data_IF_983890058209
#
_entry.id   IF_983890058209
#
_cell.length_a   1.000
_cell.length_b   1.000
_cell.length_c   1.000
_cell.angle_alpha   90.00
_cell.angle_beta   90.00
_cell.angle_gamma   90.00
#
_symmetry.space_group_name_H-M   'P 1'
#
loop_
_entity.id
_entity.type
_entity.pdbx_description
1 polymer ?
#
# COMPACT_ATOMS: atom_id res chain seq x y z
N UNK A 1 9.77 8.00 65.13
CA UNK A 1 10.66 8.17 63.37
C UNK A 1 10.13 7.46 62.50
N UNK A 2 9.22 7.84 61.66
CA UNK A 2 8.01 7.02 61.06
C UNK A 2 7.79 7.88 59.86
N UNK A 3 8.86 8.34 58.75
CA UNK A 3 8.58 9.17 57.49
C UNK A 3 9.30 9.29 56.53
N UNK A 4 10.37 8.04 56.17
CA UNK A 4 11.08 7.74 55.32
C UNK A 4 11.13 6.92 53.75
N UNK A 5 9.50 5.81 53.81
CA UNK A 5 9.03 5.19 52.98
C UNK A 5 8.50 5.26 51.87
N UNK A 6 7.37 6.68 51.92
CA UNK A 6 6.65 6.78 50.92
C UNK A 6 7.32 7.25 49.55
N UNK A 7 8.64 8.09 49.84
CA UNK A 7 8.89 8.44 48.41
C UNK A 7 9.97 7.82 47.09
N UNK A 8 9.83 6.53 47.52
CA UNK A 8 11.10 5.78 46.92
C UNK A 8 10.36 4.64 45.63
N UNK A 9 8.23 4.72 46.18
CA UNK A 9 8.06 4.10 44.90
C UNK A 9 7.13 4.70 43.97
N UNK A 10 7.82 6.32 43.60
CA UNK A 10 7.35 6.82 42.54
C UNK A 10 8.35 6.99 41.00
N UNK A 11 9.25 6.19 41.52
CA UNK A 11 10.04 6.34 40.42
C UNK A 11 10.26 5.24 39.38
N UNK A 12 9.59 4.39 39.17
CA UNK A 12 9.31 3.11 39.04
C UNK A 12 8.30 2.62 37.63
N UNK A 13 8.01 3.75 36.81
CA UNK A 13 6.52 3.98 35.89
C UNK A 13 7.22 4.25 35.12
N UNK A 14 8.50 4.76 34.65
CA UNK A 14 8.87 5.07 33.49
C UNK A 14 9.19 3.87 32.52
N UNK A 15 7.98 3.56 32.09
CA UNK A 15 7.99 2.41 30.96
C UNK A 15 7.94 2.98 29.41
N UNK A 16 9.48 3.55 29.16
CA UNK A 16 9.38 4.05 28.29
C UNK A 16 9.39 3.21 27.14
N UNK A 17 7.94 3.45 26.03
CA UNK A 17 7.79 2.51 25.33
C UNK A 17 8.55 2.85 24.28
N UNK A 18 9.56 1.83 23.69
CA UNK A 18 9.99 1.81 22.75
C UNK A 18 9.00 1.39 21.37
N UNK A 19 8.87 2.57 20.97
CA UNK A 19 8.53 2.09 19.71
C UNK A 19 9.57 1.59 18.39
N UNK A 20 9.41 0.74 19.04
CA UNK A 20 10.45 -0.56 18.15
C UNK A 20 9.77 -0.31 16.53
N UNK A 21 10.66 0.71 15.94
CA UNK A 21 10.30 0.61 14.56
C UNK A 21 10.76 -0.91 14.22
N UNK A 22 9.97 -1.47 14.01
CA UNK A 22 9.98 -2.48 13.32
C UNK A 22 10.24 -2.50 11.59
N UNK A 23 11.00 -2.62 10.90
CA UNK A 23 10.79 -2.69 9.52
C UNK A 23 9.54 -3.27 9.12
N UNK A 24 8.62 -2.21 8.55
CA UNK A 24 7.64 -2.31 7.73
C UNK A 24 8.08 -3.54 6.75
N UNK A 25 7.34 -4.86 6.81
CA UNK A 25 7.59 -6.40 5.88
C UNK A 25 8.03 -5.51 4.02
N UNK A 26 8.48 -6.45 3.25
CA UNK A 26 9.14 -6.02 2.28
C UNK A 26 7.11 -5.98 1.52
N UNK A 27 6.86 -5.04 0.26
CA UNK A 27 5.71 -5.09 -0.03
C UNK A 27 5.24 -6.77 -1.13
N UNK A 28 4.73 -7.71 -0.93
CA UNK A 28 4.65 -8.90 -1.38
C UNK A 28 4.91 -8.69 -2.92
N UNK A 29 5.72 -9.89 -3.77
CA UNK A 29 6.04 -9.49 -5.31
C UNK A 29 4.23 -9.63 -6.01
N UNK A 30 3.67 -10.38 -5.71
CA UNK A 30 2.44 -10.30 -6.26
C UNK A 30 1.73 -8.86 -6.93
N UNK A 31 1.74 -8.11 -5.64
CA UNK A 31 1.16 -7.00 -5.28
C UNK A 31 2.17 -5.70 -6.66
N UNK A 32 3.04 -5.79 -6.36
CA UNK A 32 4.15 -5.68 -7.36
C UNK A 32 3.91 -5.87 -8.82
N UNK A 33 3.80 -7.23 -8.84
CA UNK A 33 2.99 -7.70 -10.67
C UNK A 33 2.10 -6.82 -11.00
N UNK A 34 1.05 -6.99 -9.71
CA UNK A 34 -0.52 -6.47 -10.16
C UNK A 34 0.13 -5.13 -10.54
N UNK A 35 0.11 -4.37 -10.11
CA UNK A 35 0.37 -2.64 -9.92
C UNK A 35 1.23 -2.48 -11.76
N UNK A 36 2.47 -3.59 -12.01
CA UNK A 36 3.05 -3.17 -12.97
C UNK A 36 2.70 -3.34 -14.21
N UNK A 37 1.58 -4.89 -13.83
CA UNK A 37 0.47 -5.28 -15.23
C UNK A 37 -0.58 -4.17 -15.37
N UNK A 38 -1.13 -4.08 -14.80
CA UNK A 38 -2.39 -3.33 -14.67
C UNK A 38 -1.91 -1.51 -15.09
N UNK A 39 -0.48 -1.36 -14.85
CA UNK A 39 -0.16 0.43 -14.73
C UNK A 39 0.43 0.08 -16.23
N UNK A 40 1.25 -0.94 -16.53
CA UNK A 40 2.09 -1.30 -17.66
C UNK A 40 3.35 -0.15 -17.08
N UNK A 41 4.31 -0.24 -16.52
CA UNK A 41 5.64 0.41 -15.73
C UNK A 41 6.02 0.08 -14.67
N UNK A 42 7.34 -0.29 -14.42
CA UNK A 42 7.76 -0.73 -13.24
C UNK A 42 7.63 0.31 -11.92
N UNK A 43 7.25 -0.80 -10.84
CA UNK A 43 7.00 -0.12 -9.70
C UNK A 43 7.23 -0.30 -8.94
N UNK A 44 8.47 1.21 -8.16
CA UNK A 44 9.61 1.02 -6.33
C UNK A 44 8.24 1.30 -5.85
N UNK A 45 7.99 0.55 -5.10
CA UNK A 45 7.50 0.73 -3.28
C UNK A 45 8.31 1.71 -2.51
N UNK A 46 7.63 2.83 -1.86
CA UNK A 46 8.00 3.73 -1.28
C UNK A 46 7.90 2.97 -0.14
N UNK A 47 6.46 2.21 0.20
CA UNK A 47 6.33 1.98 1.59
C UNK A 47 5.70 1.04 1.43
N UNK A 48 5.14 -0.15 2.18
CA UNK A 48 4.32 -1.19 2.59
C UNK A 48 3.60 -0.93 3.65
N UNK A 49 2.54 -0.46 3.48
CA UNK A 49 1.48 0.34 4.65
C UNK A 49 0.82 -0.22 5.19
N UNK A 50 0.65 -1.85 4.91
CA UNK A 50 -0.25 -2.27 5.73
C UNK A 50 0.15 -3.82 5.49
N UNK A 51 -0.21 -4.44 6.28
CA UNK A 51 0.06 -5.95 6.55
C UNK A 51 -0.96 -6.57 5.67
N UNK A 52 -0.39 -6.84 4.33
CA UNK A 52 -1.45 -7.07 3.14
C UNK A 52 -1.55 -8.70 4.23
N UNK A 53 -3.09 -8.57 4.28
CA UNK A 53 -3.20 -10.53 4.62
C UNK A 53 -2.97 -11.48 3.52
N UNK A 54 -2.70 -12.30 3.78
CA UNK A 54 -2.81 -13.79 2.78
C UNK A 54 -3.60 -14.01 2.42
N UNK A 55 -4.93 -13.80 2.46
CA UNK A 55 -6.03 -14.17 2.10
C UNK A 55 -5.76 -12.95 0.77
N UNK A 56 -5.70 -11.83 0.63
CA UNK A 56 -5.85 -10.73 -0.47
C UNK A 56 -4.19 -10.95 -1.24
N UNK A 57 -3.27 -11.10 -0.68
CA UNK A 57 -2.30 -12.03 -1.75
C UNK A 57 -2.68 -13.12 -2.44
N UNK A 58 -3.27 -14.11 -2.11
CA UNK A 58 -4.15 -14.92 -2.34
C UNK A 58 -4.77 -14.59 -3.97
N UNK A 59 -5.80 -13.78 -3.63
CA UNK A 59 -6.77 -13.50 -4.18
C UNK A 59 -5.83 -12.38 -5.48
N UNK A 60 -5.08 -11.71 -4.81
CA UNK A 60 -4.43 -10.94 -6.15
C UNK A 60 -3.46 -11.63 -7.40
N UNK A 61 -2.65 -12.36 -6.29
CA UNK A 61 -2.21 -13.29 -7.31
C UNK A 61 -3.14 -14.39 -8.29
N UNK A 62 -4.11 -15.33 -7.83
CA UNK A 62 -4.72 -15.99 -8.32
C UNK A 62 -5.98 -15.19 -9.52
N UNK A 63 -6.67 -13.56 -9.23
CA UNK A 63 -7.20 -12.88 -10.44
C UNK A 63 -6.59 -12.61 -11.18
N UNK A 64 -6.92 -13.19 -13.09
CA UNK A 64 -6.22 -12.51 -13.71
C UNK A 64 -6.43 -11.43 -14.31
N UNK A 65 -4.82 -10.76 -14.63
CA UNK A 65 -5.20 -9.10 -14.68
C UNK A 65 -6.31 -8.44 -15.87
N UNK A 66 -7.00 -9.31 -16.85
CA UNK A 66 -8.24 -9.02 -17.41
C UNK A 66 -8.84 -8.56 -16.73
N UNK A 67 -9.30 -9.01 -15.60
CA UNK A 67 -10.50 -9.10 -14.36
C UNK A 67 -10.00 -7.77 -13.83
N UNK A 68 -9.04 -7.03 -13.83
CA UNK A 68 -9.58 -5.52 -13.46
C UNK A 68 -10.04 -4.57 -14.79
N UNK A 69 -10.58 -3.84 -14.53
CA UNK A 69 -11.16 -2.54 -15.07
C UNK A 69 -10.00 -1.87 -16.08
N UNK A 70 -10.60 -1.82 -16.95
CA UNK A 70 -9.60 -0.40 -17.93
C UNK A 70 -8.82 0.82 -17.31
N UNK A 71 -7.79 0.97 -17.42
CA UNK A 71 -7.59 2.11 -16.53
C UNK A 71 -8.28 3.59 -17.08
N UNK A 72 -9.20 4.37 -16.20
CA UNK A 72 -9.87 5.24 -16.33
C UNK A 72 -9.25 6.58 -15.79
N UNK A 73 -9.28 7.17 -16.87
CA UNK A 73 -8.73 8.98 -16.66
C UNK A 73 -9.90 9.59 -15.97
N UNK A 74 -9.63 9.78 -14.59
CA UNK A 74 -10.82 10.61 -13.14
C UNK A 74 -10.32 11.64 -13.70
N UNK A 75 -9.27 12.47 -13.95
CA UNK A 75 -8.73 13.93 -14.01
C UNK A 75 -7.14 14.28 -14.65
N UNK A 76 -6.87 15.13 -15.16
CA UNK A 76 -5.76 15.37 -15.85
C UNK A 76 -4.47 14.85 -15.07
N UNK A 77 -4.63 14.54 -13.82
CA UNK A 77 -3.07 14.01 -12.98
C UNK A 77 -3.88 12.45 -12.12
N UNK A 78 -5.27 11.95 -12.40
CA UNK A 78 -5.15 11.01 -11.92
C UNK A 78 -6.09 10.12 -12.55
N UNK A 79 -5.61 8.69 -11.99
CA UNK A 79 -6.38 7.25 -13.22
C UNK A 79 -6.47 6.26 -12.20
N UNK A 80 -7.30 5.49 -12.58
CA UNK A 80 -8.25 4.41 -11.44
C UNK A 80 -8.70 2.94 -12.15
N UNK A 81 -8.14 1.65 -12.05
CA UNK A 81 -8.64 0.81 -12.03
C UNK A 81 -9.30 -0.10 -10.62
N UNK A 82 -10.03 -0.66 -10.99
CA UNK A 82 -10.61 -1.38 -10.25
C UNK A 82 -10.62 -2.82 -10.20
N UNK A 83 -10.68 -3.60 -9.20
CA UNK A 83 -11.13 -5.33 -9.19
C UNK A 83 -12.21 -5.91 -8.02
N UNK A 84 -13.10 -5.77 -8.69
CA UNK A 84 -14.10 -6.79 -7.65
C UNK A 84 -13.93 -8.47 -7.37
N UNK A 85 -13.89 -8.58 -6.27
CA UNK A 85 -13.95 -10.28 -6.42
C UNK A 85 -14.94 -10.54 -4.90
N UNK A 86 -15.78 -11.22 -5.30
CA UNK A 86 -16.84 -11.42 -4.14
C UNK A 86 -17.06 -10.37 -3.71
N UNK A 87 -17.13 -10.27 -1.99
CA UNK A 87 -17.75 -9.05 -1.29
C UNK A 87 -16.42 -8.33 -1.02
N UNK A 88 -15.12 -8.44 -1.73
CA UNK A 88 -13.85 -7.61 -1.48
C UNK A 88 -13.79 -6.70 -2.83
N UNK A 89 -13.26 -5.32 -3.20
CA UNK A 89 -12.53 -4.40 -4.25
C UNK A 89 -11.47 -4.27 -3.85
N UNK A 90 -10.91 -3.99 -4.73
CA UNK A 90 -9.51 -3.85 -4.83
C UNK A 90 -9.40 -1.96 -5.74
N UNK A 91 -8.71 -1.19 -5.90
CA UNK A 91 -8.62 -0.02 -6.75
C UNK A 91 -7.45 0.25 -6.80
N UNK A 92 -6.64 0.66 -7.85
CA UNK A 92 -5.22 0.95 -8.00
C UNK A 92 -6.06 2.37 -8.77
N UNK A 93 -5.08 3.42 -7.54
CA UNK A 93 -5.26 4.80 -8.07
C UNK A 93 -3.49 5.26 -8.62
N UNK A 94 -3.50 5.55 -9.94
CA UNK A 94 -2.52 6.34 -10.37
C UNK A 94 -2.41 8.13 -10.17
N UNK A 95 -1.89 8.80 -9.47
CA UNK A 95 -1.62 10.21 -9.76
C UNK A 95 -0.20 10.38 -9.93
N UNK A 96 -0.41 11.53 -10.95
CA UNK A 96 0.86 12.87 -11.12
C UNK A 96 0.56 13.87 -10.48
N UNK A 97 0.97 14.27 -9.09
CA UNK A 97 0.95 15.52 -8.70
C UNK A 97 2.07 16.60 -9.63
N UNK A 98 1.99 17.76 -9.18
CA UNK A 98 2.30 18.86 -10.27
C UNK A 98 3.74 18.44 -9.46
N UNK A 99 4.64 18.90 -10.56
CA UNK A 99 5.90 18.75 -10.31
C UNK A 99 6.68 17.51 -10.19
N UNK A 100 5.74 16.30 -9.69
CA UNK A 100 6.15 15.12 -9.35
C UNK A 100 7.38 14.77 -10.79
N UNK A 101 8.48 14.01 -11.01
CA UNK A 101 8.98 13.50 -12.13
C UNK A 101 8.19 12.18 -12.72
N UNK A 102 7.86 11.76 -11.80
CA UNK A 102 7.34 10.09 -11.80
C UNK A 102 6.16 10.22 -11.49
N UNK A 103 4.83 9.43 -12.00
CA UNK A 103 3.02 9.23 -10.89
C UNK A 103 3.72 8.12 -10.32
N UNK A 104 2.82 8.19 -9.15
CA UNK A 104 3.07 7.46 -8.08
C UNK A 104 1.22 6.45 -7.69
N UNK A 105 1.44 5.42 -7.45
CA UNK A 105 0.49 4.15 -7.39
C UNK A 105 0.20 4.15 -6.00
N UNK A 106 -0.71 3.74 -5.97
CA UNK A 106 -1.48 3.36 -4.73
C UNK A 106 -2.49 2.35 -4.71
N UNK A 107 -2.42 1.34 -4.40
CA UNK A 107 -3.14 0.05 -4.34
C UNK A 107 -4.12 -0.02 -3.15
N UNK A 108 -5.68 0.20 -2.98
CA UNK A 108 -6.59 0.35 -2.33
C UNK A 108 -6.66 -0.72 -2.19
N UNK A 109 -7.68 -1.35 -0.93
CA UNK A 109 -8.77 -2.54 -0.01
C UNK A 109 -10.04 -1.77 -0.01
N UNK A 110 -10.85 -2.02 -0.35
CA UNK A 110 -12.29 -1.97 0.16
C UNK A 110 -13.09 -2.86 0.99
N UNK A 111 -13.26 -3.46 2.30
CA UNK A 111 -13.79 -4.35 2.60
C UNK A 111 -15.25 -4.31 2.13
N UNK A 112 -16.09 -3.17 1.75
CA UNK A 112 -17.41 -2.63 1.55
C UNK A 112 -17.45 -1.45 0.68
N UNK A 113 -17.97 -1.19 -0.30
CA UNK A 113 -18.05 -0.12 -1.26
C UNK A 113 -18.08 1.12 -0.17
N UNK A 114 -18.60 0.86 0.77
CA UNK A 114 -18.67 2.41 1.57
C UNK A 114 -17.72 2.20 3.03
N UNK A 115 -16.84 1.36 2.99
CA UNK A 115 -15.71 1.62 4.09
C UNK A 115 -14.64 2.58 2.94
N UNK A 116 -13.80 3.43 4.51
CA UNK A 116 -12.88 3.98 3.63
C UNK A 116 -11.91 2.53 3.62
N UNK A 117 -11.43 2.94 2.94
CA UNK A 117 -10.10 2.32 1.94
C UNK A 117 -8.93 2.03 2.56
N UNK A 118 -8.20 0.98 2.98
CA UNK A 118 -7.08 0.37 3.64
C UNK A 118 -5.90 0.63 2.41
N UNK A 119 -4.76 1.49 2.74
CA UNK A 119 -3.99 1.41 2.00
C UNK A 119 -3.10 -0.09 1.56
N UNK A 120 -2.70 -0.93 0.70
CA UNK A 120 -1.85 -1.83 1.00
C UNK A 120 -0.52 -1.65 0.54
N UNK A 121 -0.21 -1.10 -1.13
CA UNK A 121 0.57 -0.93 -1.29
C UNK A 121 0.95 1.01 -2.07
N UNK A 122 1.57 1.34 -1.67
CA UNK A 122 2.09 2.94 -2.54
C UNK A 122 3.51 2.89 -2.94
N UNK A 123 3.92 3.32 -3.81
CA UNK A 123 5.22 3.25 -4.70
C UNK A 123 5.05 4.59 -6.00
N UNK A 124 6.57 4.33 -6.38
CA UNK A 124 6.38 5.45 -7.54
C UNK A 124 6.64 4.29 -8.74
N UNK A 125 5.87 4.91 -9.77
CA UNK A 125 5.74 4.55 -11.07
C UNK A 125 6.96 4.78 -12.16
N UNK A 126 8.02 4.13 -12.23
CA UNK A 126 8.73 4.31 -13.79
C UNK A 126 8.61 3.64 -14.94
N UNK A 127 9.45 4.15 -15.85
CA UNK A 127 9.20 4.29 -17.02
C UNK A 127 9.85 2.38 -17.12
N UNK A 128 9.18 0.68 -18.15
CA UNK A 128 10.06 -0.08 -18.26
C UNK A 128 11.14 0.53 -18.92
N UNK A 129 12.43 0.70 -18.57
CA UNK A 129 13.46 0.49 -19.81
C UNK A 129 12.84 -0.29 -20.57
N UNK A 130 13.33 0.41 -21.72
CA UNK A 130 12.67 0.08 -23.14
C UNK A 130 12.99 -1.61 -23.57
N UNK A 131 12.15 -2.28 -24.03
CA UNK A 131 12.30 -3.53 -24.97
C UNK A 131 12.44 -2.63 -26.01
N UNK A 132 13.97 -2.55 -26.46
CA UNK A 132 14.53 -1.82 -27.64
C UNK A 132 13.96 -2.30 -28.73
N UNK A 133 13.13 -1.51 -29.73
CA UNK A 133 12.53 -1.91 -30.57
C UNK A 133 13.19 -2.75 -31.36
N UNK A 134 13.19 -4.33 -31.74
CA UNK A 134 13.85 -5.31 -32.68
C UNK A 134 13.87 -4.75 -34.05
#
# INVERSE_FOLDING_TARGET
MKKLIGLLSLLLLGRVATAQTQPAPPTPPAVISVIESVSGKHFQPDTALAALSEEDETLLTKEPIANWGILQDSSPTMAYSNLVIGTRSYQLVITRPPKSSFPTAMLLRFSTPKSKPELIARGTLKPKAEEKPK
#
